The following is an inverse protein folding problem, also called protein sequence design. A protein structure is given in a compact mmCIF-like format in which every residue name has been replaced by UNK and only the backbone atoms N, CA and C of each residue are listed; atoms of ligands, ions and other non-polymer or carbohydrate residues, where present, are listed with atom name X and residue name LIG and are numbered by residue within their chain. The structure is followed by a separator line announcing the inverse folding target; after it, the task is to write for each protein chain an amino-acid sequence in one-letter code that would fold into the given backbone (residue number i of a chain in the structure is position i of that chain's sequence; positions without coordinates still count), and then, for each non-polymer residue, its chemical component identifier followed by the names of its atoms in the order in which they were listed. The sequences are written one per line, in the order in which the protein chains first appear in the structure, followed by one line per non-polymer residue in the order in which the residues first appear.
data_IF_684061683624
#
_entry.id   IF_684061683624
#
_cell.length_a   1.000
_cell.length_b   1.000
_cell.length_c   1.000
_cell.angle_alpha   90.00
_cell.angle_beta   90.00
_cell.angle_gamma   90.00
#
_symmetry.space_group_name_H-M   'P 1'
#
loop_
_entity.id
_entity.type
_entity.pdbx_description
1 polymer ?
#
# COMPACT_ATOMS: atom_id res chain seq x y z
N UNK A 1 -9.23 -0.43 7.03
CA UNK A 1 -9.51 0.85 5.29
C UNK A 1 -8.41 1.34 5.36
N UNK A 2 -7.52 1.23 4.48
CA UNK A 2 -6.75 2.66 4.48
C UNK A 2 -7.17 3.53 3.73
N UNK A 3 -8.17 4.48 3.86
CA UNK A 3 -8.63 5.67 3.40
C UNK A 3 -8.01 7.03 3.63
N UNK A 4 -7.69 6.93 2.15
CA UNK A 4 -6.72 8.65 1.51
C UNK A 4 -6.25 8.16 0.67
N UNK A 5 -6.26 9.14 -0.61
CA UNK A 5 -5.25 9.10 -1.37
C UNK A 5 -3.50 9.57 -1.15
N UNK A 6 -2.98 8.62 -0.51
CA UNK A 6 -1.69 8.93 -0.04
C UNK A 6 -0.88 8.85 -1.86
N UNK A 7 -0.39 9.31 -2.00
CA UNK A 7 0.28 9.14 -3.57
C UNK A 7 1.54 8.90 -3.72
N UNK A 8 1.20 7.12 -3.95
CA UNK A 8 1.65 5.94 -4.10
C UNK A 8 2.31 6.10 -5.42
N UNK A 9 3.08 6.82 -6.01
CA UNK A 9 3.63 6.60 -7.33
C UNK A 9 3.56 4.79 -7.91
N UNK A 10 3.14 4.61 -8.67
CA UNK A 10 2.82 3.50 -9.50
C UNK A 10 4.29 3.85 -10.64
N UNK A 11 5.19 3.07 -10.67
CA UNK A 11 6.46 2.90 -11.52
C UNK A 11 5.75 2.46 -12.85
N UNK A 12 6.73 2.34 -13.69
CA UNK A 12 6.49 1.85 -15.45
C UNK A 12 6.06 0.24 -15.36
N UNK A 13 6.73 -0.17 -14.21
CA UNK A 13 6.32 -1.56 -14.60
C UNK A 13 5.36 -1.80 -13.50
N UNK A 14 4.09 -1.25 -13.17
CA UNK A 14 3.35 -1.43 -12.24
C UNK A 14 3.51 -1.80 -10.92
N UNK A 15 4.84 -1.56 -10.32
CA UNK A 15 4.89 -1.68 -8.66
C UNK A 15 4.88 -0.60 -8.16
N UNK A 16 4.17 -0.78 -6.58
CA UNK A 16 3.67 0.30 -5.87
C UNK A 16 4.67 0.14 -4.86
N UNK A 17 5.65 1.67 -4.39
CA UNK A 17 6.17 1.91 -2.60
C UNK A 17 5.30 1.74 -1.56
N UNK A 18 4.84 0.63 -1.14
CA UNK A 18 4.50 1.30 0.17
C UNK A 18 5.49 1.71 1.06
N UNK A 19 4.68 3.20 1.52
CA UNK A 19 5.44 4.06 2.17
C UNK A 19 5.91 3.41 3.76
N UNK A 20 7.53 3.55 4.36
CA UNK A 20 7.66 2.92 5.47
C UNK A 20 7.05 2.65 6.85
N UNK A 21 5.88 4.22 7.37
CA UNK A 21 4.89 4.31 7.95
C UNK A 21 3.55 3.54 8.25
N UNK A 22 3.38 3.05 6.61
CA UNK A 22 2.33 1.52 6.95
C UNK A 22 2.66 0.19 6.95
N UNK A 23 3.93 0.13 6.60
CA UNK A 23 4.21 -0.96 6.34
C UNK A 23 4.29 -2.17 8.22
N UNK A 24 4.57 -1.26 8.69
CA UNK A 24 3.99 -2.58 10.22
C UNK A 24 2.81 -2.70 10.36
N UNK A 25 1.72 -1.36 10.03
CA UNK A 25 0.25 -1.83 10.43
C UNK A 25 -0.13 -2.72 9.70
N UNK A 26 -0.04 -2.68 8.23
CA UNK A 26 0.23 -3.64 6.79
C UNK A 26 0.38 -4.79 6.95
N UNK A 27 1.50 -5.42 7.87
CA UNK A 27 1.53 -6.40 8.41
C UNK A 27 0.59 -7.14 9.40
N UNK A 28 0.63 -6.31 10.39
CA UNK A 28 0.01 -6.47 11.55
C UNK A 28 -1.36 -6.83 11.14
N UNK A 29 -2.03 -5.82 10.59
CA UNK A 29 -4.10 -5.86 10.58
C UNK A 29 -4.22 -6.51 8.84
N UNK A 30 -3.29 -6.95 8.36
CA UNK A 30 -3.11 -7.38 6.98
C UNK A 30 -2.28 -8.73 6.31
N UNK A 31 -1.73 -9.13 7.34
CA UNK A 31 -0.52 -9.72 6.77
C UNK A 31 0.12 -9.73 5.41
N UNK A 32 0.34 -8.42 5.22
CA UNK A 32 1.23 -7.67 4.55
C UNK A 32 0.07 -7.82 3.19
N UNK A 33 -1.13 -7.88 3.12
CA UNK A 33 -2.04 -8.52 1.69
C UNK A 33 -2.31 -6.77 1.46
N UNK A 34 -2.49 -6.49 0.56
CA UNK A 34 -3.72 -5.41 -0.21
C UNK A 34 -4.26 -5.90 -1.37
N UNK A 35 -5.44 -4.96 -1.71
CA UNK A 35 -5.64 -5.22 -2.38
C UNK A 35 -6.19 -4.15 -3.87
N UNK A 36 -6.35 -3.74 -4.65
CA UNK A 36 -6.14 -2.79 -5.61
C UNK A 36 -7.31 -2.96 -6.65
N UNK A 37 -8.27 -1.73 -6.11
CA UNK A 37 -9.47 -1.90 -7.15
C UNK A 37 -9.00 -0.89 -8.57
N UNK A 38 -9.49 -0.92 -9.19
CA UNK A 38 -9.69 -0.33 -10.16
C UNK A 38 -10.82 0.85 -10.27
#
# INVERSE_FOLDING_TARGET
MFRGATLVNLDSKGRLSVPTRYREQLLENAAGQMVLHH
#
